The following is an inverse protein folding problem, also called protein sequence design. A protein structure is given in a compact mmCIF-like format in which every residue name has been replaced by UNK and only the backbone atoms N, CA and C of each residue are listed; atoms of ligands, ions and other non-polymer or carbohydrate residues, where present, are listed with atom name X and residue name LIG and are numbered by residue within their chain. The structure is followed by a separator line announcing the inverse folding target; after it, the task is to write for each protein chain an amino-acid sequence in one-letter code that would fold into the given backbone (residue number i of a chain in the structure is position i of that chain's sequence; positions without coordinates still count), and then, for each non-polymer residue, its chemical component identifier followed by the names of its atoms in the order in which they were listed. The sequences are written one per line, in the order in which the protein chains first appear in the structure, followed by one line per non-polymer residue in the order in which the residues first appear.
data_IF_692177076576
#
_entry.id   IF_692177076576
#
_cell.length_a   1.000
_cell.length_b   1.000
_cell.length_c   1.000
_cell.angle_alpha   90.00
_cell.angle_beta   90.00
_cell.angle_gamma   90.00
#
_symmetry.space_group_name_H-M   'P 1'
#
loop_
_entity.id
_entity.type
_entity.pdbx_description
1 polymer ?
#
# COMPACT_ATOMS: atom_id res chain seq x y z
N UNK A 1 20.14 -24.80 32.78
CA UNK A 1 18.68 -24.07 32.48
C UNK A 1 17.43 -24.61 33.09
N UNK A 2 16.34 -23.27 33.54
CA UNK A 2 15.67 -23.72 34.10
C UNK A 2 14.39 -24.34 32.92
N UNK A 3 13.36 -24.94 33.64
CA UNK A 3 12.27 -25.46 33.35
C UNK A 3 11.98 -25.07 31.97
N UNK A 4 11.49 -23.32 32.65
CA UNK A 4 11.00 -22.22 31.61
C UNK A 4 12.15 -21.51 30.63
N UNK A 5 13.37 -22.00 30.43
CA UNK A 5 14.39 -21.60 29.76
C UNK A 5 14.12 -22.79 28.75
N UNK A 6 14.16 -24.20 29.01
CA UNK A 6 14.52 -25.18 28.19
C UNK A 6 12.76 -25.50 27.25
N UNK A 7 11.80 -24.56 28.42
CA UNK A 7 9.96 -24.89 27.43
C UNK A 7 9.90 -24.06 26.41
N UNK A 8 10.95 -22.54 26.72
CA UNK A 8 10.97 -21.35 26.08
C UNK A 8 11.82 -22.02 24.17
N UNK A 9 13.11 -22.72 24.80
CA UNK A 9 13.44 -23.14 23.18
C UNK A 9 12.57 -24.04 22.88
N UNK A 10 11.73 -25.22 23.29
CA UNK A 10 11.22 -26.25 22.66
C UNK A 10 10.27 -25.33 21.63
N UNK A 11 9.31 -24.15 22.37
CA UNK A 11 8.28 -23.54 21.93
C UNK A 11 8.91 -22.83 20.69
N UNK A 12 9.84 -21.84 20.96
CA UNK A 12 10.65 -21.14 19.74
C UNK A 12 10.83 -22.19 18.68
N UNK A 13 11.89 -23.43 18.76
CA UNK A 13 11.94 -24.29 17.46
C UNK A 13 10.82 -24.87 17.43
N UNK A 14 9.57 -25.70 18.12
CA UNK A 14 8.56 -25.52 17.59
C UNK A 14 7.52 -24.65 17.07
N UNK A 15 7.64 -23.37 16.89
CA UNK A 15 7.27 -22.32 16.23
C UNK A 15 7.61 -22.12 14.79
N UNK A 16 8.89 -21.92 14.71
CA UNK A 16 9.81 -22.20 13.81
C UNK A 16 9.70 -23.31 12.71
N UNK A 17 9.83 -24.49 13.41
CA UNK A 17 8.92 -26.23 12.48
C UNK A 17 8.11 -25.95 11.80
N UNK A 18 7.20 -25.56 12.81
CA UNK A 18 5.49 -25.38 12.09
C UNK A 18 5.09 -24.14 10.84
N UNK A 19 5.52 -23.30 11.05
CA UNK A 19 5.80 -22.29 10.13
C UNK A 19 6.58 -22.89 9.01
N UNK A 20 7.40 -23.32 9.11
CA UNK A 20 7.81 -24.21 7.72
C UNK A 20 6.56 -25.29 7.24
N UNK A 21 6.59 -25.88 7.63
CA UNK A 21 4.91 -26.87 7.59
C UNK A 21 4.23 -26.16 6.85
N UNK A 22 3.75 -25.01 6.96
CA UNK A 22 2.99 -24.09 5.71
C UNK A 22 1.47 -23.96 6.59
N UNK A 23 1.87 -24.13 7.85
CA UNK A 23 0.57 -24.33 8.70
C UNK A 23 0.01 -22.71 9.09
N UNK A 24 -0.84 -22.18 9.06
CA UNK A 24 -1.65 -20.60 9.17
C UNK A 24 -0.60 -20.07 10.38
N UNK A 25 -0.03 -19.45 10.45
CA UNK A 25 0.86 -18.41 11.48
C UNK A 25 -0.32 -18.37 12.80
N UNK A 26 -1.85 -17.41 12.63
CA UNK A 26 -2.33 -17.54 13.88
C UNK A 26 -2.75 -18.63 14.41
N UNK A 27 -2.99 -19.67 13.84
CA UNK A 27 -3.23 -21.05 14.62
C UNK A 27 -2.18 -21.47 14.77
N UNK A 28 -1.02 -21.37 14.74
CA UNK A 28 0.29 -22.10 15.34
C UNK A 28 0.95 -21.02 16.28
N UNK A 29 0.45 -19.71 16.41
CA UNK A 29 0.42 -18.86 17.71
C UNK A 29 -0.53 -19.32 18.64
N UNK A 30 -1.94 -19.10 18.44
CA UNK A 30 -2.52 -19.76 19.31
C UNK A 30 -2.55 -20.90 19.99
N UNK A 31 -2.08 -22.41 19.30
CA UNK A 31 -1.80 -23.80 19.61
C UNK A 31 -0.65 -23.33 20.56
N UNK A 32 0.20 -22.97 20.21
CA UNK A 32 1.95 -22.94 20.99
C UNK A 32 1.55 -21.97 22.34
N UNK A 33 0.32 -20.98 22.01
CA UNK A 33 0.37 -20.46 23.24
C UNK A 33 -0.57 -20.91 24.46
N UNK A 34 -1.40 -21.45 23.95
CA UNK A 34 -2.50 -22.46 24.79
C UNK A 34 -1.72 -23.24 25.72
N UNK A 35 -0.91 -24.27 24.82
CA UNK A 35 -0.40 -25.71 25.06
C UNK A 35 1.41 -25.36 26.25
N UNK A 36 1.63 -24.30 25.53
CA UNK A 36 3.61 -24.06 25.79
C UNK A 36 3.16 -23.06 27.52
N UNK A 37 2.04 -22.37 27.65
CA UNK A 37 1.48 -21.54 28.36
C UNK A 37 0.73 -22.11 29.38
N UNK A 38 -0.18 -23.22 29.16
CA UNK A 38 -0.61 -24.32 30.00
C UNK A 38 0.65 -24.74 30.88
N UNK A 39 1.58 -25.48 30.27
CA UNK A 39 2.51 -26.05 30.96
C UNK A 39 3.31 -25.25 31.92
N UNK A 40 3.73 -23.76 31.58
CA UNK A 40 4.22 -23.36 32.24
C UNK A 40 4.17 -22.19 33.55
N UNK A 41 2.52 -21.73 32.89
CA UNK A 41 1.97 -20.65 34.05
C UNK A 41 1.02 -21.84 34.13
N UNK A 42 0.60 -22.53 33.81
CA UNK A 42 -0.66 -23.38 34.66
C UNK A 42 -1.98 -23.07 33.21
N UNK A 43 -2.75 -23.74 33.52
CA UNK A 43 -4.29 -23.58 32.77
C UNK A 43 -5.18 -22.68 33.11
N UNK A 44 -5.54 -22.43 33.96
CA UNK A 44 -6.07 -21.24 34.54
C UNK A 44 -5.83 -20.07 34.45
N UNK A 45 -4.47 -19.62 34.50
CA UNK A 45 -3.70 -18.31 34.27
C UNK A 45 -3.83 -18.13 33.11
N UNK A 46 -3.64 -19.42 32.06
CA UNK A 46 -3.43 -19.33 30.79
C UNK A 46 -4.66 -18.94 29.75
N UNK A 47 -5.80 -19.75 30.29
CA UNK A 47 -7.12 -19.04 29.87
C UNK A 47 -7.66 -18.09 29.92
N UNK A 48 -7.19 -17.72 31.40
CA UNK A 48 -8.15 -16.21 31.65
C UNK A 48 -6.58 -14.89 31.22
N UNK A 49 -5.83 -15.24 31.01
CA UNK A 49 -5.08 -14.17 30.08
C UNK A 49 -5.29 -14.41 28.39
N UNK A 50 -5.76 -15.37 27.91
CA UNK A 50 -6.32 -15.88 26.49
C UNK A 50 -7.29 -14.87 26.29
N UNK A 51 -8.38 -15.22 26.99
CA UNK A 51 -9.58 -14.40 27.36
C UNK A 51 -9.33 -12.96 27.90
N UNK A 52 -8.80 -12.56 28.32
CA UNK A 52 -8.77 -11.44 28.90
C UNK A 52 -7.89 -10.70 27.65
N UNK A 53 -7.19 -11.33 26.38
CA UNK A 53 -6.84 -10.21 25.64
C UNK A 53 -7.43 -10.67 24.31
N UNK A 54 -7.84 -11.65 24.03
CA UNK A 54 -9.39 -11.62 22.96
C UNK A 54 -10.23 -10.50 23.13
N UNK A 55 -10.98 -10.56 24.48
CA UNK A 55 -11.41 -9.79 24.27
C UNK A 55 -11.19 -7.71 24.71
N UNK A 56 -9.90 -7.76 25.22
CA UNK A 56 -9.54 -6.27 24.79
C UNK A 56 -9.29 -5.88 23.74
N UNK A 57 -8.89 -7.00 23.01
CA UNK A 57 -8.22 -6.78 21.09
C UNK A 57 -9.41 -6.87 20.87
N UNK A 58 -11.03 -7.17 21.29
CA UNK A 58 -11.81 -6.94 20.27
C UNK A 58 -13.03 -5.58 20.57
N UNK A 59 -12.44 -4.86 22.13
CA UNK A 59 -12.66 -3.60 22.32
C UNK A 59 -11.75 -2.54 21.47
N UNK A 60 -10.94 -2.70 20.59
CA UNK A 60 -10.03 -1.81 20.22
C UNK A 60 -10.67 -0.82 19.38
N UNK A 61 -10.78 0.33 19.48
CA UNK A 61 -11.28 1.57 18.86
C UNK A 61 -10.59 1.56 17.37
N UNK A 62 -9.07 0.58 17.20
CA UNK A 62 -8.38 1.31 15.94
C UNK A 62 -8.53 -0.32 14.86
N UNK A 63 -9.06 -1.51 15.17
CA UNK A 63 -9.34 -2.30 14.29
C UNK A 63 -10.66 -2.75 13.53
N UNK A 64 -11.38 -1.88 13.65
CA UNK A 64 -12.62 -1.47 12.94
C UNK A 64 -12.28 -0.55 11.62
N UNK A 65 -10.92 -0.23 11.55
CA UNK A 65 -10.14 0.83 10.41
C UNK A 65 -9.27 0.02 9.48
N UNK A 66 -8.73 -1.68 9.47
CA UNK A 66 -8.34 -3.05 9.50
C UNK A 66 -9.53 -2.80 8.13
N UNK A 67 -10.84 -3.49 8.35
CA UNK A 67 -11.29 -3.77 7.09
C UNK A 67 -12.10 -2.35 6.14
N UNK A 68 -11.96 -1.59 6.60
CA UNK A 68 -12.28 -0.14 5.65
C UNK A 68 -10.74 0.15 4.88
N UNK A 69 -9.70 -0.02 5.68
CA UNK A 69 -8.74 -0.02 4.74
C UNK A 69 -8.42 -1.02 3.25
N UNK A 70 -8.23 -2.34 3.82
CA UNK A 70 -8.78 -2.97 3.25
C UNK A 70 -10.12 -2.89 1.79
N UNK A 71 -10.50 -2.65 2.36
CA UNK A 71 -11.94 -2.04 1.13
C UNK A 71 -11.39 -1.25 0.38
N UNK A 72 -11.28 0.03 0.69
CA UNK A 72 -10.54 0.85 0.17
C UNK A 72 -9.58 0.31 -0.63
N UNK A 73 -8.44 -0.56 -0.75
CA UNK A 73 -7.99 -1.35 -1.45
C UNK A 73 -8.24 -1.95 -2.58
N UNK A 74 -9.61 -2.99 -2.02
CA UNK A 74 -9.99 -3.39 -2.85
C UNK A 74 -10.69 -3.07 -4.31
N UNK A 75 -11.23 -1.96 -3.28
CA UNK A 75 -12.39 -0.89 -4.02
C UNK A 75 -11.21 -0.32 -5.01
N UNK A 76 -10.18 0.51 -5.27
CA UNK A 76 -9.38 0.77 -5.86
C UNK A 76 -8.29 0.28 -7.06
N UNK A 77 -8.54 -1.08 -6.30
CA UNK A 77 -7.90 -2.26 -7.58
C UNK A 77 -8.94 -2.41 -8.56
N UNK A 78 -10.32 -2.23 -8.47
CA UNK A 78 -11.61 -2.43 -9.11
C UNK A 78 -11.48 -1.51 -10.00
N UNK A 79 -11.25 -0.43 -9.57
CA UNK A 79 -11.18 0.72 -10.87
C UNK A 79 -10.53 0.70 -11.37
N UNK A 80 -9.56 -0.65 -11.88
CA UNK A 80 -8.41 -0.59 -12.79
C UNK A 80 -7.61 0.22 -12.60
N UNK A 81 -6.98 1.07 -11.92
CA UNK A 81 -6.31 2.16 -11.58
C UNK A 81 -4.89 1.59 -11.55
N UNK A 82 -4.98 0.65 -11.29
CA UNK A 82 -3.39 -0.54 -11.55
C UNK A 82 -2.81 -0.47 -12.83
N UNK A 83 -3.52 -1.21 -13.35
CA UNK A 83 -3.33 -1.32 -15.21
C UNK A 83 -2.63 0.24 -15.90
N UNK A 84 -3.70 1.10 -15.33
CA UNK A 84 -3.82 2.18 -15.62
C UNK A 84 -2.49 2.61 -15.61
N UNK A 85 -2.04 2.88 -14.05
CA UNK A 85 -0.72 3.62 -13.68
C UNK A 85 0.90 2.61 -14.21
N UNK A 86 0.66 1.26 -13.97
CA UNK A 86 1.28 0.48 -15.32
C UNK A 86 1.50 0.87 -16.45
N UNK A 87 1.33 0.88 -17.23
CA UNK A 87 0.97 1.25 -18.52
C UNK A 87 1.37 2.28 -18.70
N UNK A 88 0.90 3.72 -17.87
CA UNK A 88 1.69 4.89 -17.98
C UNK A 88 3.24 5.13 -17.25
N UNK A 89 3.49 4.32 -16.39
CA UNK A 89 4.66 3.94 -15.52
C UNK A 89 5.79 3.67 -16.66
N UNK A 90 5.37 2.75 -17.72
CA UNK A 90 6.32 1.81 -18.46
C UNK A 90 6.41 2.47 -19.77
N UNK A 91 5.53 3.12 -20.09
CA UNK A 91 5.40 4.03 -21.22
C UNK A 91 6.54 5.67 -20.93
N UNK A 92 6.20 6.25 -19.70
CA UNK A 92 7.11 7.01 -18.96
C UNK A 92 8.66 6.77 -19.47
N UNK A 93 9.09 5.25 -18.68
CA UNK A 93 10.30 5.04 -18.60
C UNK A 93 10.25 4.02 -19.88
N UNK A 94 10.01 4.08 -20.70
CA UNK A 94 10.48 3.01 -22.23
C UNK A 94 11.27 3.91 -22.70
N UNK A 95 12.33 5.06 -22.39
CA UNK A 95 13.54 5.42 -22.71
C UNK A 95 14.61 4.07 -21.97
N UNK A 96 14.63 4.21 -21.01
CA UNK A 96 15.30 3.19 -20.13
C UNK A 96 15.89 1.89 -19.77
N UNK A 97 16.73 1.25 -19.88
CA UNK A 97 16.69 -0.33 -19.89
C UNK A 97 16.32 -0.27 -18.39
N UNK A 98 15.69 -1.77 -18.35
CA UNK A 98 15.06 -2.36 -17.48
C UNK A 98 13.73 -1.44 -17.10
N UNK A 99 13.18 -0.52 -18.19
CA UNK A 99 12.21 -0.22 -17.88
C UNK A 99 10.41 -0.72 -17.16
N UNK A 100 10.99 -1.93 -17.89
CA UNK A 100 9.64 -3.10 -17.31
C UNK A 100 9.88 -2.85 -15.65
N UNK A 101 10.82 -3.23 -15.20
CA UNK A 101 11.12 -3.66 -13.95
C UNK A 101 10.86 -2.43 -12.96
N UNK A 102 11.48 -1.19 -13.22
CA UNK A 102 11.51 -0.12 -12.72
C UNK A 102 9.65 0.38 -12.66
N UNK A 103 8.83 -0.11 -13.47
CA UNK A 103 7.63 0.21 -14.10
C UNK A 103 6.80 -0.65 -12.87
N UNK A 104 7.37 -1.80 -12.66
CA UNK A 104 6.67 -3.13 -12.01
C UNK A 104 7.03 -2.43 -10.05
N UNK A 105 7.98 -1.84 -9.82
CA UNK A 105 8.47 -1.52 -8.33
C UNK A 105 7.82 0.17 -8.35
N UNK A 106 7.71 0.75 -9.17
CA UNK A 106 7.08 2.06 -8.89
C UNK A 106 5.69 1.85 -8.73
N UNK A 107 5.20 1.24 -9.83
CA UNK A 107 3.75 0.64 -9.06
C UNK A 107 3.56 0.07 -8.41
N UNK A 108 3.97 -0.78 -7.86
CA UNK A 108 3.84 -1.38 -6.36
C UNK A 108 4.19 -0.36 -5.31
N UNK A 109 4.77 0.11 -5.13
CA UNK A 109 5.71 1.31 -4.48
C UNK A 109 3.92 2.08 -4.31
N UNK A 110 4.12 3.24 -5.19
CA UNK A 110 2.68 3.42 -5.18
C UNK A 110 1.38 3.20 -4.97
N UNK A 111 1.09 1.84 -5.60
CA UNK A 111 -0.42 1.14 -5.08
C UNK A 111 0.02 0.24 -3.55
N UNK A 112 1.16 0.01 -3.64
CA UNK A 112 1.03 -0.10 -2.07
C UNK A 112 0.51 0.77 -0.98
N UNK A 113 0.82 1.92 -0.80
CA UNK A 113 0.14 3.12 -0.45
C UNK A 113 -1.57 2.89 -0.33
N UNK A 114 -2.09 2.40 -1.42
CA UNK A 114 -3.38 2.30 -1.24
C UNK A 114 -3.79 1.30 -0.94
N UNK A 115 -3.15 0.19 -1.17
CA UNK A 115 -4.09 -1.58 -0.60
C UNK A 115 -3.48 -1.89 0.82
N UNK A 116 -2.38 -1.65 0.92
CA UNK A 116 -1.65 -2.37 2.16
C UNK A 116 -1.44 -3.80 2.68
N UNK A 117 -1.50 -4.43 1.50
CA UNK A 117 -1.85 -5.45 1.35
C UNK A 117 -0.52 -6.29 0.40
N UNK A 118 0.16 -7.82 0.29
CA UNK A 118 1.01 -7.63 -0.15
C UNK A 118 0.27 -8.81 -1.40
N UNK A 119 -0.61 -10.06 -1.02
CA UNK A 119 -1.20 -11.23 -1.40
C UNK A 119 -1.84 -10.92 -2.98
N UNK A 120 -2.76 -9.77 -2.77
CA UNK A 120 -3.16 -9.01 -4.12
C UNK A 120 -2.46 -8.50 -4.52
N UNK A 121 -1.65 -7.40 -4.41
CA UNK A 121 -0.90 -7.01 -5.36
C UNK A 121 -0.30 -7.63 -5.68
N UNK A 122 0.79 -8.61 -5.22
CA UNK A 122 1.78 -9.84 -6.02
C UNK A 122 0.96 -10.07 -7.11
N UNK A 123 -0.39 -10.39 -7.10
CA UNK A 123 -0.75 -11.41 -7.58
C UNK A 123 -1.53 -10.89 -9.31
N UNK A 124 -2.09 -9.64 -9.30
CA UNK A 124 -2.22 -8.84 -10.11
C UNK A 124 -1.17 -8.87 -11.04
N UNK A 125 0.01 -7.60 -9.81
CA UNK A 125 1.26 -7.55 -10.80
C UNK A 125 1.96 -8.70 -11.51
N UNK A 126 1.88 -9.83 -10.83
CA UNK A 126 2.16 -11.00 -11.71
C UNK A 126 1.45 -11.61 -13.01
N UNK A 127 -0.30 -11.16 -12.75
CA UNK A 127 -0.58 -11.87 -13.92
C UNK A 127 -0.71 -10.57 -14.79
N UNK A 128 -0.36 -9.22 -14.93
CA UNK A 128 -0.59 -8.51 -15.66
C UNK A 128 1.22 -8.18 -16.55
N UNK A 129 2.29 -8.43 -15.73
CA UNK A 129 3.64 -7.82 -16.06
C UNK A 129 4.54 -9.39 -15.89
N UNK A 130 3.90 -10.61 -16.04
CA UNK A 130 4.74 -11.40 -16.07
C UNK A 130 4.69 -12.21 -17.14
N UNK A 131 3.81 -11.90 -17.87
CA UNK A 131 3.74 -12.87 -19.46
C UNK A 131 4.45 -11.75 -20.08
N UNK A 132 4.30 -9.93 -19.97
CA UNK A 132 5.04 -8.82 -20.76
C UNK A 132 6.54 -9.46 -20.96
N UNK A 133 7.01 -9.15 -19.62
CA UNK A 133 8.34 -9.04 -18.99
C UNK A 133 9.24 -10.75 -20.47
N UNK A 134 8.50 -11.88 -20.40
CA UNK A 134 8.92 -12.59 -20.99
C UNK A 134 8.76 -12.47 -22.18
N UNK A 135 7.65 -12.20 -22.98
CA UNK A 135 7.98 -11.50 -23.90
C UNK A 135 8.44 -10.57 -24.24
N UNK A 136 8.43 -9.65 -23.81
CA UNK A 136 9.62 -8.44 -23.95
C UNK A 136 11.07 -8.73 -23.71
N UNK A 137 11.38 -10.35 -23.37
CA UNK A 137 13.02 -10.96 -23.35
C UNK A 137 14.05 -11.04 -21.95
N UNK A 138 13.09 -10.30 -21.02
CA UNK A 138 13.59 -10.26 -19.70
C UNK A 138 13.46 -11.44 -19.21
N UNK A 139 14.43 -11.60 -17.99
CA UNK A 139 15.27 -12.57 -17.24
C UNK A 139 13.82 -13.01 -16.26
N UNK A 140 13.19 -14.13 -16.56
CA UNK A 140 11.99 -14.54 -15.79
C UNK A 140 12.34 -14.72 -14.48
N UNK A 141 13.80 -14.70 -13.43
CA UNK A 141 14.15 -15.06 -12.13
C UNK A 141 13.71 -13.73 -11.63
N UNK A 142 14.97 -12.77 -12.39
CA UNK A 142 14.95 -11.19 -11.94
C UNK A 142 13.43 -10.44 -11.88
N UNK A 143 12.39 -11.21 -12.97
CA UNK A 143 11.30 -10.73 -13.08
C UNK A 143 10.35 -11.38 -11.78
N UNK A 144 10.37 -12.09 -11.52
CA UNK A 144 9.81 -12.92 -10.06
C UNK A 144 9.83 -12.16 -9.29
N UNK A 145 11.32 -12.16 -9.02
CA UNK A 145 11.78 -11.42 -7.43
C UNK A 145 11.52 -9.81 -7.27
N UNK A 146 11.52 -9.26 -8.66
CA UNK A 146 10.75 -7.66 -8.75
C UNK A 146 9.47 -7.92 -8.77
N UNK A 147 8.44 -8.69 -9.03
CA UNK A 147 7.07 -8.68 -8.62
C UNK A 147 6.86 -9.25 -7.55
N UNK A 148 7.62 -10.05 -6.82
CA UNK A 148 7.64 -10.32 -5.43
C UNK A 148 7.99 -9.14 -4.70
N UNK A 149 9.12 -9.00 -4.76
CA UNK A 149 9.84 -7.45 -3.77
C UNK A 149 8.97 -6.18 -3.82
N UNK A 150 8.51 -6.02 -5.19
CA UNK A 150 7.30 -4.82 -5.30
C UNK A 150 6.53 -4.78 -4.42
N UNK A 151 5.24 -6.04 -4.64
CA UNK A 151 4.72 -6.11 -3.60
C UNK A 151 4.40 -6.02 -2.74
N UNK A 152 5.64 -6.93 -1.26
CA UNK A 152 5.97 -6.90 -0.54
C UNK A 152 6.04 -5.25 0.25
N UNK A 153 6.13 -4.71 -0.34
CA UNK A 153 6.01 -2.83 -0.04
C UNK A 153 4.83 -2.33 0.54
N UNK A 154 3.67 -3.19 -0.06
CA UNK A 154 2.76 -2.83 1.19
C UNK A 154 2.35 -2.96 2.15
N UNK A 155 3.26 -3.90 3.21
CA UNK A 155 3.58 -3.49 4.53
C UNK A 155 3.72 -2.64 4.82
N UNK A 156 5.07 -1.96 4.55
CA UNK A 156 5.76 -0.96 5.06
C UNK A 156 5.30 0.22 4.53
N UNK A 157 4.89 0.53 3.04
CA UNK A 157 4.81 2.08 2.76
C UNK A 157 3.19 2.65 3.34
N UNK A 158 2.87 3.77 4.40
CA UNK A 158 1.74 3.75 4.96
C UNK A 158 0.94 4.47 3.51
N UNK A 159 -0.24 4.45 3.87
CA UNK A 159 -1.09 4.07 5.11
C UNK A 159 -1.06 2.10 4.86
N UNK A 160 -0.38 1.40 5.50
CA UNK A 160 -0.68 -0.33 6.02
C UNK A 160 -1.14 -0.35 6.73
N UNK A 161 -2.31 -1.23 6.48
CA UNK A 161 -3.10 -2.24 7.31
C UNK A 161 -2.70 -3.32 8.45
N UNK A 162 -0.64 -3.19 8.29
CA UNK A 162 -0.44 -3.89 9.39
C UNK A 162 0.36 -3.18 10.04
N UNK A 163 0.71 -1.82 10.17
CA UNK A 163 0.98 -0.93 10.79
C UNK A 163 -0.04 -0.42 11.80
N UNK A 164 -1.00 -0.06 11.23
CA UNK A 164 -2.41 0.23 11.69
C UNK A 164 -2.80 -1.45 13.30
N UNK A 165 -2.57 -2.51 12.69
CA UNK A 165 -2.74 -3.22 13.37
C UNK A 165 -1.54 -3.55 14.74
N UNK A 166 -0.47 -2.98 14.17
CA UNK A 166 0.74 -3.22 15.27
C UNK A 166 0.70 -2.35 16.24
N UNK A 167 -0.15 -0.88 16.16
CA UNK A 167 0.26 0.05 16.66
C UNK A 167 -0.37 -0.34 18.48
N UNK A 168 -1.90 -0.58 18.12
CA UNK A 168 -2.33 -1.13 19.83
C UNK A 168 -1.40 -2.11 20.23
N UNK A 169 -0.60 -2.74 20.05
CA UNK A 169 0.51 -4.05 20.76
C UNK A 169 1.60 -3.64 20.71
N UNK A 170 1.98 -2.14 20.10
CA UNK A 170 3.05 -2.04 20.38
C UNK A 170 3.31 -0.59 21.35
N UNK A 171 1.94 -0.40 21.57
CA UNK A 171 1.50 0.90 22.59
C UNK A 171 2.08 2.20 21.99
N UNK A 172 2.29 2.36 20.79
CA UNK A 172 2.70 3.30 19.78
C UNK A 172 1.30 3.77 19.33
N UNK A 173 0.98 5.33 19.51
CA UNK A 173 0.33 5.67 17.99
C UNK A 173 0.70 5.92 16.94
N UNK A 174 -0.75 5.22 16.09
CA UNK A 174 -0.34 5.24 14.54
C UNK A 174 0.20 6.29 13.99
N UNK A 175 -0.32 7.48 14.07
CA UNK A 175 -0.05 8.18 13.40
C UNK A 175 1.88 8.37 13.50
N UNK A 176 2.49 7.97 14.49
CA UNK A 176 3.87 8.16 14.49
C UNK A 176 4.28 6.97 13.52
N UNK A 177 3.83 6.23 13.66
CA UNK A 177 3.82 4.92 12.94
C UNK A 177 4.50 5.22 11.51
N UNK A 178 3.43 5.16 11.19
CA UNK A 178 2.86 6.13 9.47
C UNK A 178 4.24 6.75 9.55
N UNK A 179 4.08 8.35 10.09
CA UNK A 179 5.53 8.61 9.61
C UNK A 179 6.72 8.32 10.28
N UNK A 180 7.11 7.48 10.78
CA UNK A 180 8.29 6.54 11.12
C UNK A 180 8.41 5.71 10.05
N UNK A 181 8.00 5.02 9.04
CA UNK A 181 7.24 3.82 8.14
C UNK A 181 7.62 4.95 6.93
N UNK A 182 7.27 5.59 6.47
CA UNK A 182 8.04 6.56 5.29
C UNK A 182 9.09 6.42 5.02
N UNK A 183 10.36 6.33 5.78
CA UNK A 183 12.02 6.82 5.34
C UNK A 183 12.26 5.59 5.01
N UNK A 184 12.16 4.29 5.50
CA UNK A 184 12.41 3.07 5.79
C UNK A 184 11.42 2.44 4.06
N UNK A 185 10.47 2.57 3.91
CA UNK A 185 9.82 2.62 2.85
C UNK A 185 10.18 2.85 1.49
N UNK A 186 10.16 4.26 1.36
CA UNK A 186 10.67 4.20 0.21
C UNK A 186 12.72 4.54 0.15
N UNK A 187 13.11 3.93 0.91
CA UNK A 187 14.75 3.74 0.93
C UNK A 187 14.66 2.39 0.39
N UNK A 188 13.26 1.31 1.11
CA UNK A 188 13.67 0.35 0.40
C UNK A 188 13.30 0.06 -1.31
N UNK A 189 11.98 0.74 -1.50
CA UNK A 189 11.59 1.10 -2.71
C UNK A 189 12.58 1.74 -3.58
N UNK A 190 14.05 2.43 -3.18
CA UNK A 190 14.79 3.07 -3.98
C UNK A 190 16.16 1.89 -3.94
N UNK A 191 16.19 1.49 -3.01
CA UNK A 191 17.37 0.00 -3.08
C UNK A 191 16.71 -0.81 -4.37
N UNK A 192 15.59 -1.02 -4.48
CA UNK A 192 14.84 -2.34 -5.10
C UNK A 192 15.21 -1.46 -6.68
N UNK A 193 14.63 -0.05 -6.91
CA UNK A 193 14.70 0.31 -8.33
C UNK A 193 16.20 0.26 -8.66
N UNK A 194 17.55 0.57 -7.46
CA UNK A 194 18.99 0.84 -8.04
C UNK A 194 19.31 -0.78 -8.19
N UNK A 195 18.68 -1.55 -7.36
CA UNK A 195 19.24 -2.91 -7.71
C UNK A 195 19.17 -3.77 -8.93
N UNK A 196 17.40 -3.01 -9.32
CA UNK A 196 16.40 -3.52 -10.51
C UNK A 196 17.76 -2.80 -11.88
N UNK A 197 18.26 -1.59 -11.57
CA UNK A 197 18.63 -0.75 -12.90
C UNK A 197 20.05 -1.16 -12.61
N UNK A 198 20.94 -0.77 -11.61
CA UNK A 198 22.13 -2.01 -11.66
C UNK A 198 22.25 -2.76 -12.69
N UNK A 199 21.23 -3.94 -12.13
CA UNK A 199 21.97 -5.56 -12.76
C UNK A 199 21.56 -5.07 -14.09
N UNK A 200 20.82 -4.40 -14.40
CA UNK A 200 20.23 -4.37 -16.29
C UNK A 200 21.09 -3.46 -17.02
N UNK A 201 21.88 -2.58 -16.09
CA UNK A 201 23.04 -1.81 -16.96
C UNK A 201 24.22 -2.57 -17.11
N UNK A 202 24.52 -3.78 -16.10
CA UNK A 202 25.69 -4.93 -15.78
C UNK A 202 25.53 -5.65 -17.20
N UNK A 203 24.31 -6.28 -17.39
CA UNK A 203 24.13 -7.62 -17.80
C UNK A 203 22.47 -6.79 -19.11
N UNK A 204 22.70 -6.07 -20.23
CA UNK A 204 21.99 -5.68 -20.96
C UNK A 204 20.45 -6.65 -21.51
N UNK A 205 20.97 -7.64 -21.40
CA UNK A 205 20.55 -9.37 -21.10
C UNK A 205 19.30 -9.11 -20.39
N UNK A 206 19.33 -9.12 -19.13
CA UNK A 206 18.44 -8.96 -18.35
C UNK A 206 17.08 -8.10 -18.08
N UNK A 207 17.26 -7.50 -18.58
CA UNK A 207 16.30 -6.07 -18.90
C UNK A 207 16.42 -5.25 -20.57
N UNK A 208 16.17 -5.96 -21.42
CA UNK A 208 16.62 -5.12 -22.81
C UNK A 208 15.58 -4.11 -22.80
N UNK A 209 15.72 -3.01 -23.50
CA UNK A 209 15.40 -1.37 -23.66
C UNK A 209 13.92 -1.84 -24.79
N UNK A 210 12.91 -1.39 -24.57
CA UNK A 210 11.97 -1.21 -25.25
C UNK A 210 11.77 -0.68 -26.88
N UNK A 211 11.55 -1.52 -27.84
CA UNK A 211 11.57 -1.32 -29.69
C UNK A 211 10.92 -0.43 -29.54
N UNK A 212 11.50 0.62 -30.71
CA UNK A 212 11.12 1.50 -31.20
C UNK A 212 9.69 1.47 -31.87
N UNK A 213 9.29 0.08 -32.19
CA UNK A 213 7.90 0.59 -32.67
C UNK A 213 7.03 0.21 -31.63
N UNK A 214 7.49 -0.98 -30.31
CA UNK A 214 6.30 -0.68 -28.91
C UNK A 214 6.20 0.51 -28.42
N UNK A 215 7.76 1.52 -28.65
CA UNK A 215 7.46 2.94 -28.29
C UNK A 215 6.06 3.45 -28.92
N UNK A 216 6.27 3.28 -30.22
CA UNK A 216 5.51 4.04 -31.36
C UNK A 216 3.79 3.50 -30.91
N UNK A 217 3.32 2.22 -30.43
CA UNK A 217 2.07 1.52 -29.98
C UNK A 217 2.10 2.22 -29.15
N UNK A 218 2.66 2.12 -27.66
CA UNK A 218 2.32 3.11 -26.67
C UNK A 218 2.23 4.17 -26.47
N UNK A 219 2.47 5.20 -27.72
CA UNK A 219 2.11 6.73 -27.72
C UNK A 219 1.14 6.87 -28.47
N UNK A 220 0.73 5.82 -29.25
CA UNK A 220 -0.79 6.12 -29.88
C UNK A 220 -2.21 5.62 -28.79
N UNK A 221 -1.52 4.60 -28.46
CA UNK A 221 -2.43 3.84 -27.13
C UNK A 221 -3.27 4.86 -26.21
N UNK A 222 -2.36 5.66 -25.65
CA UNK A 222 -2.46 7.12 -24.88
C UNK A 222 -2.90 8.28 -25.48
N UNK A 223 -2.69 8.04 -26.84
CA UNK A 223 -3.37 9.85 -27.05
C UNK A 223 -4.71 9.55 -27.66
N UNK A 224 -5.48 8.33 -27.37
CA UNK A 224 -6.70 7.87 -28.33
C UNK A 224 -7.45 7.43 -26.78
N UNK A 225 -6.99 7.39 -25.68
CA UNK A 225 -7.71 7.36 -23.92
C UNK A 225 -8.82 8.74 -23.79
N UNK A 226 -9.75 8.84 -24.68
CA UNK A 226 -10.47 10.56 -23.88
C UNK A 226 -11.02 9.92 -22.87
N UNK A 227 -9.82 10.16 -22.28
CA UNK A 227 -10.43 10.64 -20.66
C UNK A 227 -11.42 12.07 -20.08
N UNK A 228 -12.40 11.28 -19.96
CA UNK A 228 -13.93 12.07 -19.52
C UNK A 228 -13.62 13.29 -18.87
N UNK A 229 -14.04 14.36 -19.00
CA UNK A 229 -14.15 15.65 -17.98
C UNK A 229 -14.06 15.12 -16.76
N UNK A 230 -14.54 14.86 -15.93
CA UNK A 230 -14.59 14.47 -14.76
C UNK A 230 -13.60 13.78 -14.28
N UNK A 231 -12.63 13.29 -15.09
CA UNK A 231 -11.63 12.39 -14.27
C UNK A 231 -10.58 13.61 -14.73
N UNK A 232 -10.36 14.25 -15.39
CA UNK A 232 -9.53 15.27 -15.64
C UNK A 232 -9.28 16.05 -14.85
N UNK A 233 -10.48 16.64 -14.23
CA UNK A 233 -11.20 17.70 -13.55
C UNK A 233 -10.04 17.02 -11.97
N UNK A 234 -10.61 15.97 -11.65
CA UNK A 234 -10.13 15.05 -10.55
C UNK A 234 -8.65 15.10 -10.35
N UNK A 235 -8.08 14.42 -11.43
CA UNK A 235 -6.79 14.41 -11.04
C UNK A 235 -5.93 15.79 -11.04
N UNK A 236 -6.65 16.92 -11.95
CA UNK A 236 -5.70 17.82 -11.81
C UNK A 236 -6.12 18.42 -9.95
N UNK A 237 -7.11 18.47 -9.56
CA UNK A 237 -7.41 18.59 -7.90
C UNK A 237 -6.51 17.75 -7.19
N UNK A 238 -6.07 17.01 -7.66
CA UNK A 238 -5.16 15.81 -7.10
C UNK A 238 -3.87 16.00 -6.98
N UNK A 239 -3.47 16.30 -8.47
CA UNK A 239 -2.26 17.04 -8.36
C UNK A 239 -1.72 18.40 -7.50
N UNK A 240 -2.69 19.15 -7.03
CA UNK A 240 -2.75 19.97 -6.60
C UNK A 240 -2.48 19.68 -4.99
N UNK A 241 -3.43 18.89 -4.38
CA UNK A 241 -3.01 18.42 -3.07
C UNK A 241 -1.84 17.90 -2.92
N UNK A 242 -1.18 16.94 -4.38
CA UNK A 242 -0.10 16.18 -3.54
C UNK A 242 1.31 16.95 -3.64
N UNK A 243 1.20 18.58 -4.64
CA UNK A 243 1.68 19.53 -4.67
C UNK A 243 2.20 20.02 -3.09
N UNK A 244 0.42 20.46 -2.91
CA UNK A 244 0.50 21.10 -1.58
C UNK A 244 1.03 20.48 -0.26
N UNK A 245 1.01 18.39 -0.11
CA UNK A 245 1.34 18.01 0.71
C UNK A 245 3.12 17.92 0.59
N UNK A 246 3.11 17.60 -0.38
CA UNK A 246 4.80 17.59 -0.38
C UNK A 246 5.92 18.62 -0.32
N UNK A 247 5.25 20.01 -0.64
CA UNK A 247 5.60 21.66 -0.19
C UNK A 247 5.29 21.22 1.25
N UNK A 248 4.22 21.02 1.98
CA UNK A 248 4.32 20.89 3.45
C UNK A 248 4.94 20.30 4.29
N UNK A 249 5.23 19.00 3.86
CA UNK A 249 6.10 18.25 5.00
C UNK A 249 8.09 18.93 4.66
N UNK A 250 8.16 19.42 3.14
CA UNK A 250 9.39 19.98 3.03
C UNK A 250 9.54 21.33 3.93
N UNK A 251 8.16 22.16 3.81
CA UNK A 251 8.49 23.27 4.38
C UNK A 251 8.81 23.12 5.88
N UNK A 252 7.46 21.61 6.63
CA UNK A 252 7.92 21.31 7.88
C UNK A 252 9.04 21.00 8.36
N UNK A 253 10.16 19.95 7.34
CA UNK A 253 11.46 19.78 7.47
C UNK A 253 12.55 21.29 7.57
N UNK A 254 11.92 22.22 6.57
CA UNK A 254 13.15 23.38 7.03
C UNK A 254 12.35 24.51 7.97
N UNK A 255 11.55 24.20 8.63
CA UNK A 255 11.57 24.75 9.98
C UNK A 255 10.88 26.46 9.87
N UNK A 256 9.89 26.43 8.80
CA UNK A 256 9.08 27.40 8.37
C UNK A 256 7.59 27.25 9.00
N UNK A 257 7.08 28.14 10.17
CA UNK A 257 5.60 27.81 10.25
C UNK A 257 4.55 27.35 9.57
N UNK A 258 3.79 25.73 9.63
CA UNK A 258 2.86 25.98 9.23
C UNK A 258 1.79 27.03 8.05
N UNK A 259 1.46 26.67 7.27
CA UNK A 259 0.25 27.18 6.63
C UNK A 259 -0.88 26.55 7.76
N UNK A 260 -1.43 27.28 8.36
CA UNK A 260 -2.67 26.76 9.06
C UNK A 260 -3.73 27.04 7.97
N UNK A 261 -4.62 25.55 8.02
CA UNK A 261 -5.79 25.23 7.63
C UNK A 261 -7.03 26.45 8.29
N UNK A 262 -6.67 27.54 7.42
CA UNK A 262 -7.98 28.43 8.07
C UNK A 262 -8.89 28.84 6.81
N UNK A 263 -9.82 28.40 7.20
CA UNK A 263 -11.13 28.32 6.53
C UNK A 263 -11.57 29.46 5.94
N UNK A 264 -11.23 30.38 4.84
CA UNK A 264 -11.35 31.93 4.88
C UNK A 264 -11.04 32.56 3.79
N UNK A 265 -11.61 32.21 2.29
CA UNK A 265 -11.58 32.93 1.41
C UNK A 265 -10.27 33.10 0.79
N UNK A 266 -9.26 32.93 1.17
CA UNK A 266 -7.55 33.42 0.96
C UNK A 266 -7.15 31.73 0.22
N UNK A 267 -7.96 30.73 0.38
CA UNK A 267 -7.56 29.05 -0.28
C UNK A 267 -8.24 29.03 -1.83
N UNK A 268 -9.22 30.15 -2.10
CA UNK A 268 -9.78 29.46 -3.81
C UNK A 268 -8.76 30.20 -4.60
N UNK A 269 -7.98 31.73 -4.01
CA UNK A 269 -7.27 32.58 -4.96
C UNK A 269 -5.67 31.63 -5.02
N UNK A 270 -5.17 30.81 -3.93
CA UNK A 270 -4.06 30.36 -4.20
C UNK A 270 -4.04 29.08 -4.74
N UNK A 271 -5.48 28.24 -4.94
CA UNK A 271 -5.60 26.99 -5.75
C UNK A 271 -6.24 27.67 -6.64
N UNK A 272 -6.86 28.60 -6.83
CA UNK A 272 -6.66 29.38 -8.36
C UNK A 272 -5.84 29.94 -9.29
N UNK A 273 -4.83 30.37 -8.35
CA UNK A 273 -3.13 30.82 -9.01
C UNK A 273 -2.62 29.08 -9.25
N UNK A 274 -2.94 28.41 -8.68
CA UNK A 274 -1.94 27.57 -8.73
C UNK A 274 -2.21 26.34 -10.09
N UNK A 275 -4.24 26.52 -10.43
CA UNK A 275 -4.85 25.88 -11.39
C UNK A 275 -4.38 26.59 -12.37
N UNK A 276 -4.11 28.02 -12.30
CA UNK A 276 -4.07 29.08 -13.37
C UNK A 276 -2.51 28.55 -14.00
N UNK A 277 -1.40 28.70 -13.12
CA UNK A 277 0.09 28.62 -13.23
C UNK A 277 0.82 26.96 -13.85
N UNK A 278 -0.35 25.95 -13.09
CA UNK A 278 -0.93 24.62 -13.68
C UNK A 278 -1.29 24.24 -15.21
N UNK A 279 -2.27 25.49 -15.57
CA UNK A 279 -2.36 25.57 -17.06
C UNK A 279 -1.75 25.62 -18.15
N UNK A 280 -0.10 26.24 -17.45
CA UNK A 280 1.27 26.79 -18.45
C UNK A 280 2.31 25.31 -18.47
N UNK A 281 1.88 24.35 -17.27
CA UNK A 281 2.76 23.39 -17.73
C UNK A 281 2.93 22.49 -18.91
N UNK A 282 4.18 21.86 -19.41
CA UNK A 282 3.30 20.83 -20.91
C UNK A 282 2.82 19.97 -20.57
N UNK A 283 1.62 19.35 -19.41
CA UNK A 283 0.69 18.87 -19.11
C UNK A 283 -0.20 18.64 -20.56
N UNK A 284 -0.58 19.84 -21.57
CA UNK A 284 -0.96 19.79 -22.79
C UNK A 284 0.11 19.07 -23.62
N UNK A 285 0.65 19.11 -23.52
CA UNK A 285 2.01 18.95 -24.59
C UNK A 285 2.48 17.55 -24.58
N UNK A 286 2.63 16.92 -23.89
CA UNK A 286 3.36 15.80 -23.78
C UNK A 286 2.13 14.27 -22.94
N UNK A 287 1.49 13.69 -24.01
CA UNK A 287 0.51 12.45 -23.42
C UNK A 287 1.29 11.66 -22.82
N UNK A 288 2.86 11.17 -22.85
CA UNK A 288 3.09 10.46 -21.77
C UNK A 288 2.51 11.31 -20.20
N UNK A 289 2.78 12.25 -19.57
CA UNK A 289 3.06 12.61 -18.50
C UNK A 289 1.42 13.30 -18.25
N UNK A 290 0.43 13.46 -19.02
CA UNK A 290 -1.28 13.04 -19.13
C UNK A 290 -1.76 12.27 -18.69
N UNK A 291 -1.06 11.03 -19.55
CA UNK A 291 -1.33 9.62 -18.77
C UNK A 291 -1.29 9.06 -17.40
N UNK A 292 0.24 9.37 -17.16
CA UNK A 292 0.90 9.30 -15.49
C UNK A 292 -0.11 10.16 -14.71
N UNK A 293 -0.15 11.76 -14.83
CA UNK A 293 -0.90 12.05 -14.11
C UNK A 293 -2.32 12.21 -13.99
N UNK A 294 -2.91 11.63 -14.93
CA UNK A 294 -4.65 11.19 -14.61
C UNK A 294 -4.42 9.65 -13.96
N UNK A 295 -3.65 8.93 -14.16
CA UNK A 295 -3.45 7.40 -13.43
C UNK A 295 -3.46 7.82 -11.98
N UNK A 296 -2.42 8.68 -11.76
CA UNK A 296 -1.61 8.74 -10.46
C UNK A 296 -2.22 9.91 -9.24
N UNK A 297 -2.96 10.82 -9.97
CA UNK A 297 -3.85 11.94 -8.77
C UNK A 297 -4.61 11.36 -8.37
N UNK A 298 -5.51 10.74 -8.85
CA UNK A 298 -6.85 10.34 -8.05
C UNK A 298 -6.16 9.30 -6.66
N UNK A 299 -5.42 8.20 -7.38
CA UNK A 299 -5.10 7.41 -5.97
C UNK A 299 -4.17 8.50 -4.97
N UNK A 300 -3.15 8.97 -5.08
CA UNK A 300 -2.38 9.48 -4.81
C UNK A 300 -3.40 11.02 -3.89
N UNK A 301 -4.22 11.39 -4.43
CA UNK A 301 -5.08 12.53 -3.42
C UNK A 301 -5.91 11.70 -2.26
N UNK A 302 -6.33 9.85 -2.99
CA UNK A 302 -7.72 9.65 -1.26
C UNK A 302 -6.35 9.20 -0.70
N UNK A 303 -5.09 8.98 -1.14
CA UNK A 303 -4.11 9.11 0.19
C UNK A 303 -3.79 9.86 0.72
N UNK A 304 -3.01 11.20 -0.19
CA UNK A 304 -3.03 12.16 0.56
C UNK A 304 -3.79 13.03 1.25
N UNK A 305 -5.32 12.14 1.43
CA UNK A 305 -6.64 12.94 2.21
C UNK A 305 -6.58 11.85 3.25
N UNK A 306 -6.59 10.70 3.27
CA UNK A 306 -6.54 9.97 4.11
C UNK A 306 -5.25 9.97 4.94
N UNK A 307 -4.02 9.96 4.51
CA UNK A 307 -2.76 10.11 5.14
C UNK A 307 -2.43 11.31 5.82
N UNK A 308 -3.12 12.12 5.32
CA UNK A 308 -3.22 14.20 5.99
C UNK A 308 -3.54 14.24 7.15
N UNK A 309 -5.04 13.23 7.32
CA UNK A 309 -6.08 13.51 8.08
C UNK A 309 -5.39 12.87 9.29
N UNK A 310 -4.33 11.76 9.38
CA UNK A 310 -4.03 10.54 10.19
C UNK A 310 -3.08 11.54 11.01
N UNK A 311 -1.39 11.63 9.98
CA UNK A 311 -0.45 12.25 10.29
C UNK A 311 -0.59 14.15 11.12
N UNK A 312 -1.63 14.33 10.53
CA UNK A 312 -1.88 15.51 10.57
C UNK A 312 -2.75 15.70 12.06
N UNK A 313 -3.13 14.28 12.64
CA UNK A 313 -3.92 14.22 13.89
C UNK A 313 -5.44 14.95 13.92
N UNK A 314 -6.02 15.25 12.71
CA UNK A 314 -7.20 15.91 12.57
C UNK A 314 -8.41 14.85 12.46
N UNK A 315 -8.22 13.78 12.47
CA UNK A 315 -8.97 12.27 12.37
C UNK A 315 -8.03 11.14 12.93
N UNK A 316 -9.21 10.33 13.81
CA UNK A 316 -8.35 9.11 14.28
C UNK A 316 -8.19 8.21 13.42
N UNK A 317 -7.81 6.90 12.79
CA UNK A 317 -7.54 5.73 11.74
C UNK A 317 -8.49 5.54 11.39
N UNK A 318 -9.83 5.55 12.38
CA UNK A 318 -10.96 4.98 11.48
C UNK A 318 -11.93 6.03 10.94
N UNK A 319 -11.91 6.74 11.10
CA UNK A 319 -12.47 8.47 10.86
C UNK A 319 -12.15 8.38 9.22
N UNK A 320 -10.52 8.39 9.33
CA UNK A 320 -9.88 8.74 8.35
C UNK A 320 -9.89 7.51 7.03
N UNK A 321 -9.91 5.95 8.00
CA UNK A 321 -10.13 4.97 6.77
C UNK A 321 -11.45 4.81 6.35
N UNK A 322 -12.20 5.26 6.96
CA UNK A 322 -13.80 5.55 6.33
C UNK A 322 -13.93 6.46 5.36
N UNK A 323 -13.74 7.51 5.35
CA UNK A 323 -13.60 8.43 4.10
C UNK A 323 -12.95 7.83 3.17
N UNK A 324 -11.49 6.93 3.21
CA UNK A 324 -10.91 6.33 2.22
C UNK A 324 -11.81 5.78 1.58
N UNK A 325 -12.43 4.53 2.20
CA UNK A 325 -12.94 3.82 1.91
C UNK A 325 -14.53 4.20 0.63
N UNK A 326 -14.97 5.45 1.56
CA UNK A 326 -15.51 6.21 0.70
C UNK A 326 -15.63 6.77 -0.76
N UNK A 327 -14.39 7.51 -0.36
CA UNK A 327 -13.77 8.17 -1.68
C UNK A 327 -12.94 7.26 -2.85
N UNK A 328 -12.54 6.06 -2.15
CA UNK A 328 -12.88 4.85 -2.77
C UNK A 328 -13.87 4.20 -3.83
N UNK A 329 -14.92 4.00 -3.23
CA UNK A 329 -16.18 3.95 -3.78
C UNK A 329 -17.08 4.69 -4.84
N UNK A 330 -16.22 5.95 -4.24
CA UNK A 330 -16.37 6.82 -5.40
C UNK A 330 -15.98 7.35 -6.48
N UNK A 331 -14.49 6.91 -6.51
CA UNK A 331 -13.74 6.52 -7.46
C UNK A 331 -14.17 6.14 -8.73
N UNK A 332 -14.51 4.65 -7.92
CA UNK A 332 -14.75 3.76 -8.64
C UNK A 332 -16.13 3.84 -9.36
N UNK A 333 -17.39 4.47 -9.03
CA UNK A 333 -18.59 5.06 -9.46
C UNK A 333 -18.24 5.78 -10.57
N UNK A 334 -17.06 7.13 -10.63
CA UNK A 334 -16.82 8.07 -11.62
C UNK A 334 -15.98 7.40 -12.74
N UNK A 335 -15.46 6.40 -12.36
CA UNK A 335 -14.71 5.61 -13.28
C UNK A 335 -15.20 4.82 -14.06
N UNK A 336 -16.71 4.58 -13.75
CA UNK A 336 -17.96 4.03 -14.30
C UNK A 336 -17.38 2.37 -14.26
N UNK A 337 -16.82 2.08 -13.22
CA UNK A 337 -16.27 0.55 -12.59
C UNK A 337 -16.78 0.17 -11.87
N UNK A 338 -18.11 0.74 -11.32
CA UNK A 338 -19.00 0.27 -10.07
C UNK A 338 -20.08 -0.77 -10.10
N UNK A 339 -20.10 -1.88 -10.24
CA UNK A 339 -20.86 -2.80 -10.60
C UNK A 339 -21.11 -3.70 -9.23
N UNK A 340 -22.03 -4.07 -8.78
CA UNK A 340 -22.47 -5.09 -8.20
C UNK A 340 -21.97 -5.95 -7.95
N UNK A 341 -21.67 -7.03 -9.06
CA UNK A 341 -20.61 -7.53 -8.59
C UNK A 341 -19.10 -7.07 -8.37
N UNK A 342 -19.16 -6.22 -9.17
CA UNK A 342 -17.29 -5.36 -8.25
C UNK A 342 -17.48 -5.02 -6.71
N UNK A 343 -18.77 -4.66 -6.57
CA UNK A 343 -18.48 -4.33 -4.87
C UNK A 343 -19.13 -5.65 -4.22
N UNK A 344 -19.29 -6.49 -4.66
CA UNK A 344 -19.55 -8.07 -3.68
C UNK A 344 -18.46 -8.10 -3.75
N UNK A 345 -17.51 -8.83 -4.80
CA UNK A 345 -16.10 -8.99 -4.49
C UNK A 345 -15.25 -8.33 -3.88
N UNK A 346 -15.59 -7.08 -3.64
CA UNK A 346 -14.66 -6.42 -3.00
C UNK A 346 -14.84 -6.47 -1.28
N UNK A 347 -16.02 -6.41 -1.14
CA UNK A 347 -16.62 -6.68 -0.32
C UNK A 347 -16.41 -7.92 0.49
N UNK A 348 -16.19 -9.21 -0.12
CA UNK A 348 -15.79 -10.39 -0.11
C UNK A 348 -14.42 -10.69 -0.02
N UNK A 349 -13.99 -10.10 -0.85
CA UNK A 349 -11.92 -9.81 -0.48
C UNK A 349 -11.48 -9.13 0.80
N UNK A 350 -12.49 -8.18 1.45
CA UNK A 350 -12.37 -7.38 2.34
C UNK A 350 -12.60 -8.32 3.58
N UNK A 351 -13.75 -9.32 3.51
CA UNK A 351 -13.86 -9.91 5.04
C UNK A 351 -13.00 -11.08 4.81
N UNK A 352 -12.65 -11.63 3.56
CA UNK A 352 -11.73 -12.83 4.27
C UNK A 352 -10.15 -12.28 4.50
N UNK A 353 -9.84 -11.15 3.91
CA UNK A 353 -8.61 -10.49 4.16
C UNK A 353 -8.64 -10.02 5.81
N UNK A 354 -9.42 -8.90 6.20
CA UNK A 354 -9.73 -8.48 7.13
C UNK A 354 -9.80 -9.89 8.71
N UNK A 355 -10.64 -10.71 8.20
CA UNK A 355 -10.58 -11.91 9.30
C UNK A 355 -9.25 -12.31 9.14
N UNK A 356 -8.44 -12.34 8.51
CA UNK A 356 -6.88 -13.35 8.38
C UNK A 356 -6.34 -12.05 9.20
N UNK A 357 -6.29 -11.24 9.11
CA UNK A 357 -5.66 -10.04 9.99
C UNK A 357 -5.60 -9.99 11.34
N UNK A 358 -7.35 -9.94 11.37
CA UNK A 358 -7.77 -9.49 12.89
C UNK A 358 -7.56 -10.94 13.80
N UNK A 359 -7.70 -11.91 13.22
CA UNK A 359 -7.09 -13.20 13.60
C UNK A 359 -5.81 -13.47 13.93
N UNK A 360 -4.58 -13.11 13.31
CA UNK A 360 -3.60 -13.35 13.71
C UNK A 360 -2.99 -12.39 14.39
N UNK A 361 -3.85 -11.26 14.54
CA UNK A 361 -3.61 -9.67 15.06
C UNK A 361 -3.91 -10.05 17.20
N UNK A 362 -4.87 -11.35 17.05
CA UNK A 362 -5.49 -11.84 18.28
C UNK A 362 -4.77 -12.64 18.68
N UNK A 363 -4.35 -13.45 17.86
CA UNK A 363 -3.14 -14.84 18.07
C UNK A 363 -2.07 -14.23 18.55
N UNK A 364 -1.25 -13.63 18.08
CA UNK A 364 -0.41 -12.67 18.02
C UNK A 364 0.08 -11.96 19.62
N UNK A 365 -1.42 -11.07 19.85
CA UNK A 365 -1.81 -10.25 21.40
C UNK A 365 -1.36 -11.68 22.83
N UNK A 366 -2.51 -12.60 22.14
CA UNK A 366 -2.95 -13.90 23.29
C UNK A 366 -1.03 -14.63 23.06
N UNK A 367 -0.23 -14.48 22.18
CA UNK A 367 0.80 -15.75 22.86
C UNK A 367 1.74 -14.16 23.11
N UNK A 368 1.76 -13.30 22.73
CA UNK A 368 2.68 -11.79 23.15
C UNK A 368 2.11 -12.02 25.40
N UNK A 369 1.03 -12.05 25.57
CA UNK A 369 0.62 -11.73 26.80
C UNK A 369 1.24 -13.05 27.57
N UNK A 370 1.14 -13.97 26.97
CA UNK A 370 1.30 -15.42 27.71
C UNK A 370 2.89 -15.67 28.00
N UNK A 371 3.69 -15.38 27.18
CA UNK A 371 5.25 -15.19 27.27
C UNK A 371 6.23 -14.35 27.49
N UNK A 372 5.36 -13.03 27.94
CA UNK A 372 6.23 -11.46 28.18
C UNK A 372 5.59 -11.82 30.05
#
# INVERSE_FOLDING_TARGET
MSFTEVLGFIMLFGMVAVIFIGFPISFTLLFLAIIFGGIGLGWDQTFNLAYLQIWGTMKDEIFPAVPLFIFMGYMTEQAGLMERLFGALRSLLATLRGSLYLAVILTATIFAMATGIVGAAVTVLGIMAGPMMIKAGYDARLSAGAIAAGGTLGILIPPSVMLVVMGPTMGIPVNLLYSAAFGPGFLLAALYVAYALIRSFLNPKLGPAMTDDERRAAYHAMTTEEVGAPVRILGLVCLVVIAYVILDVVLSQAGIPRLAFTIGRLDISIIGLALASLSALPYNRNAYFRAVVLGIAPLSALIGFTLGTIVGGLATPTEAASCGAFGAAMLALVYGRLDLKSATNAARGTMITSAMVLFLAVASTVFGAIFT
#
